data_IF_740323362943
#
_entry.id   IF_740323362943
#
_cell.length_a   1.000
_cell.length_b   1.000
_cell.length_c   1.000
_cell.angle_alpha   90.00
_cell.angle_beta   90.00
_cell.angle_gamma   90.00
#
_symmetry.space_group_name_H-M   'P 1'
#
loop_
_entity.id
_entity.type
_entity.pdbx_description
1 polymer ?
#
# COMPACT_ATOMS: atom_id res chain seq x y z
N UNK A 1 -7.15 2.51 9.95
CA UNK A 1 -6.04 2.92 9.83
C UNK A 1 -5.40 1.65 9.17
N UNK A 2 -4.77 1.69 7.83
CA UNK A 2 -4.48 0.24 6.92
C UNK A 2 -2.51 0.62 7.07
N UNK A 3 -1.86 -0.11 7.87
CA UNK A 3 -0.82 -0.06 8.37
C UNK A 3 0.20 -1.14 7.22
N UNK A 4 1.05 -0.83 6.37
CA UNK A 4 1.81 -1.84 5.36
C UNK A 4 3.26 -1.92 6.17
N UNK A 5 3.57 -2.99 6.24
CA UNK A 5 5.13 -2.59 7.04
C UNK A 5 5.90 -3.66 5.50
N UNK A 6 6.85 -2.74 5.30
CA UNK A 6 8.17 -3.60 4.38
C UNK A 6 8.66 -4.84 4.97
N UNK A 7 8.80 -5.02 6.02
CA UNK A 7 9.58 -6.39 6.61
C UNK A 7 8.24 -7.83 7.15
N UNK A 8 7.16 -7.02 6.76
CA UNK A 8 6.22 -8.41 6.93
C UNK A 8 5.20 -8.34 5.83
N UNK A 9 5.39 -8.33 4.81
CA UNK A 9 4.68 -8.85 3.33
C UNK A 9 4.29 -10.08 3.55
N UNK A 10 3.22 -10.18 2.99
CA UNK A 10 2.41 -12.09 2.67
C UNK A 10 3.49 -12.94 1.53
N UNK A 11 3.75 -14.19 2.27
CA UNK A 11 4.20 -15.01 1.25
C UNK A 11 3.92 -14.58 -0.33
N UNK A 12 2.42 -14.49 -0.17
CA UNK A 12 2.20 -14.23 -1.61
C UNK A 12 2.46 -12.97 -2.71
N UNK A 13 2.33 -12.06 -2.01
CA UNK A 13 3.10 -10.89 -2.18
C UNK A 13 4.75 -10.91 -3.09
N UNK A 14 5.79 -11.36 -1.80
CA UNK A 14 6.73 -11.63 -1.45
C UNK A 14 7.70 -12.66 -2.66
N UNK A 15 6.59 -13.78 -3.08
CA UNK A 15 6.57 -14.03 -4.19
C UNK A 15 6.33 -13.78 -5.13
N UNK A 16 5.62 -12.75 -5.66
CA UNK A 16 5.03 -12.45 -7.02
C UNK A 16 6.32 -11.03 -7.35
N UNK A 17 6.30 -10.23 -6.00
CA UNK A 17 6.68 -8.67 -6.47
C UNK A 17 7.67 -8.80 -5.62
N UNK A 18 8.48 -9.60 -4.82
CA UNK A 18 9.79 -9.49 -4.03
C UNK A 18 9.25 -7.83 -2.90
N UNK A 19 10.36 -8.06 -2.06
CA UNK A 19 10.49 -7.04 -1.23
C UNK A 19 10.63 -5.53 -1.54
N UNK A 20 10.11 -4.97 -2.53
CA UNK A 20 9.86 -3.91 -3.36
C UNK A 20 8.74 -2.94 -3.05
N UNK A 21 9.08 -1.91 -3.61
CA UNK A 21 7.65 -0.68 -3.28
C UNK A 21 6.97 -1.09 -4.29
N UNK A 22 6.88 -1.62 -5.38
CA UNK A 22 5.60 -2.26 -5.98
C UNK A 22 5.34 -3.35 -4.89
N UNK A 23 5.92 -4.16 -4.42
CA UNK A 23 5.07 -5.47 -3.71
C UNK A 23 4.35 -4.73 -2.32
N UNK A 24 5.18 -3.92 -1.94
CA UNK A 24 4.08 -2.85 -0.11
C UNK A 24 2.98 -2.10 -1.11
N UNK A 25 2.64 -1.51 -2.33
CA UNK A 25 1.68 -0.49 -3.10
C UNK A 25 0.39 -1.76 -3.62
N UNK A 26 1.11 -2.92 -3.99
CA UNK A 26 0.33 -4.06 -4.64
C UNK A 26 -0.35 -4.57 -3.50
N UNK A 27 -0.29 -4.74 -2.27
CA UNK A 27 -0.84 -5.24 -1.28
C UNK A 27 -1.47 -4.31 -0.69
N UNK A 28 -1.01 -3.40 -0.55
CA UNK A 28 -1.97 -1.94 0.10
C UNK A 28 -3.29 -1.97 -1.01
N UNK A 29 -3.10 -1.76 -2.45
CA UNK A 29 -4.43 -1.93 -2.89
C UNK A 29 -5.22 -2.85 -3.27
N UNK A 30 -4.70 -4.28 -2.23
CA UNK A 30 -5.72 -4.94 -2.45
C UNK A 30 -6.29 -5.21 -1.27
N UNK A 31 -6.09 -4.49 -0.20
CA UNK A 31 -6.66 -4.23 1.60
C UNK A 31 -7.66 -2.95 1.23
N UNK A 32 -7.38 -1.86 0.07
CA UNK A 32 -8.15 -0.87 -0.09
C UNK A 32 -9.10 -1.64 -0.87
N UNK A 33 -9.43 -2.51 -1.79
CA UNK A 33 -10.49 -2.89 -2.02
C UNK A 33 -11.03 -4.15 -1.41
N UNK A 34 -10.67 -4.42 -1.16
CA UNK A 34 -11.51 -5.69 0.34
C UNK A 34 -12.34 -4.36 0.95
N UNK A 35 -11.65 -3.46 1.32
CA UNK A 35 -12.31 -2.41 2.55
C UNK A 35 -13.59 -1.57 1.16
N UNK A 36 -13.57 -1.02 0.23
CA UNK A 36 -14.26 -0.73 -0.48
C UNK A 36 -15.48 -2.01 -0.92
N UNK A 37 -15.18 -2.95 -1.22
CA UNK A 37 -16.48 -4.11 -1.45
C UNK A 37 -17.02 -4.28 -0.10
N UNK A 38 -16.76 -4.08 0.74
CA UNK A 38 -17.53 -3.93 2.47
C UNK A 38 -18.04 -2.82 2.83
N UNK A 39 -18.12 -1.54 1.74
CA UNK A 39 -18.98 -0.55 1.91
C UNK A 39 -17.98 0.45 2.74
N UNK A 40 -16.86 -0.32 3.26
CA UNK A 40 -16.16 0.42 3.85
C UNK A 40 -14.82 1.85 3.90
N UNK A 41 -14.95 2.78 3.89
CA UNK A 41 -13.78 3.79 3.11
C UNK A 41 -13.42 4.90 4.17
N UNK A 42 -13.73 5.08 5.19
CA UNK A 42 -13.16 5.90 6.18
C UNK A 42 -11.30 5.15 6.44
N UNK A 43 -10.72 4.97 5.73
CA UNK A 43 -9.28 4.79 5.56
C UNK A 43 -7.98 5.99 5.65
N UNK A 44 -7.23 5.60 6.69
CA UNK A 44 -5.94 6.34 6.63
C UNK A 44 -5.01 5.48 6.34
N UNK A 45 -4.16 5.48 4.87
CA UNK A 45 -3.17 4.68 4.86
C UNK A 45 -1.69 5.19 5.02
N UNK A 46 -0.73 3.73 5.79
CA UNK A 46 0.17 4.17 6.20
C UNK A 46 1.35 3.27 5.27
N UNK A 47 2.46 3.38 5.05
CA UNK A 47 3.39 2.64 4.46
C UNK A 47 4.99 2.74 5.70
N UNK A 48 5.58 1.81 6.02
CA UNK A 48 6.39 1.50 6.86
C UNK A 48 7.71 0.59 6.20
N UNK A 49 8.73 1.70 6.11
CA UNK A 49 10.39 0.67 5.52
C UNK A 49 11.36 1.27 6.50
N UNK A 50 11.93 0.92 7.01
CA UNK A 50 13.22 1.10 7.77
C UNK A 50 14.61 1.42 6.18
N UNK A 51 14.00 1.30 5.32
CA UNK A 51 14.91 2.06 4.05
C UNK A 51 14.26 3.22 3.66
N UNK A 52 14.71 4.40 3.82
CA UNK A 52 14.04 5.83 3.76
C UNK A 52 14.33 6.22 1.95
N UNK A 53 14.98 5.53 1.40
CA UNK A 53 14.66 5.50 -0.48
C UNK A 53 13.05 4.56 -0.42
N UNK A 54 13.38 3.55 -0.21
CA UNK A 54 12.05 2.30 -0.39
C UNK A 54 10.63 3.01 -0.15
N UNK A 55 10.71 3.64 1.40
CA UNK A 55 9.50 4.01 1.93
C UNK A 55 8.98 5.72 0.68
N UNK A 56 10.29 6.61 0.48
CA UNK A 56 9.63 7.62 -0.36
C UNK A 56 9.13 7.07 -1.83
N UNK A 57 9.60 6.00 -2.18
CA UNK A 57 9.30 5.68 -3.83
C UNK A 57 7.75 4.95 -3.58
N UNK A 58 8.33 4.13 -2.41
CA UNK A 58 6.09 3.37 -1.85
C UNK A 58 5.47 4.34 -1.66
N UNK A 59 5.65 5.31 -1.04
CA UNK A 59 4.65 6.16 -1.43
C UNK A 59 4.17 7.43 -2.42
N UNK A 60 5.02 7.58 -3.39
CA UNK A 60 4.83 8.05 -4.69
C UNK A 60 3.56 7.24 -5.27
N UNK A 61 4.47 6.06 -5.72
CA UNK A 61 3.92 4.99 -6.28
C UNK A 61 2.25 4.98 -5.59
N UNK A 62 1.79 4.83 -4.25
CA UNK A 62 1.03 4.56 -3.70
C UNK A 62 -0.38 5.78 -3.73
N UNK A 63 0.93 6.66 -4.05
CA UNK A 63 -0.24 8.22 -4.70
C UNK A 63 -0.91 7.63 -5.73
N UNK A 64 0.10 7.64 -6.93
CA UNK A 64 -0.40 7.57 -8.26
C UNK A 64 -1.07 6.32 -8.55
N UNK A 65 -1.00 5.28 -7.85
CA UNK A 65 -2.09 3.81 -8.05
C UNK A 65 -3.45 4.55 -7.49
N UNK A 66 -3.18 5.17 -6.08
CA UNK A 66 -4.89 5.45 -5.81
C UNK A 66 -5.62 6.75 -6.64
N UNK A 67 -4.83 7.71 -7.62
CA UNK A 67 -5.59 8.54 -8.15
C UNK A 67 -6.22 7.83 -9.36
N UNK A 68 -4.71 6.79 -10.21
CA UNK A 68 -5.55 5.53 -11.53
C UNK A 68 -6.53 5.16 -10.81
N UNK A 69 -7.20 4.62 -9.56
CA UNK A 69 -8.33 3.98 -9.70
C UNK A 69 -9.30 5.27 -8.88
N UNK A 70 -9.27 6.48 -8.87
CA UNK A 70 -10.28 7.51 -8.68
C UNK A 70 -10.65 7.64 -7.28
N UNK A 71 -9.22 6.97 -6.46
CA UNK A 71 -9.12 6.95 -5.02
C UNK A 71 -8.07 8.58 -4.29
N UNK A 72 -8.75 8.65 -3.53
CA UNK A 72 -8.05 9.63 -1.93
C UNK A 72 -8.30 9.32 -1.01
N UNK A 73 -7.03 8.99 -0.11
CA UNK A 73 -7.19 8.54 0.93
C UNK A 73 -5.95 9.74 1.92
N UNK A 74 -6.08 10.13 3.13
CA UNK A 74 -4.90 10.65 4.02
C UNK A 74 -3.61 9.63 4.19
N UNK A 75 -2.65 9.58 3.64
CA UNK A 75 -1.28 8.88 4.12
C UNK A 75 -1.09 9.60 5.14
N UNK A 76 -0.26 8.61 6.12
CA UNK A 76 0.60 9.35 6.98
C UNK A 76 1.35 7.98 7.52
#
# INVERSE_FOLDING_TARGET
RLGINHGSLSDRIMNRYGNTPTGIVVSAIEFVKIFLSENFSDLIISVKSSDTAVLVESNRLLVKMLQKFGLSYPIH
#
